data_IF_898376648356
#
_entry.id   IF_898376648356
#
_cell.length_a   1.000
_cell.length_b   1.000
_cell.length_c   1.000
_cell.angle_alpha   90.00
_cell.angle_beta   90.00
_cell.angle_gamma   90.00
#
_symmetry.space_group_name_H-M   'P 1'
#
loop_
_entity.id
_entity.type
_entity.pdbx_description
1 polymer ?
#
# COMPACT_ATOMS: atom_id res chain seq x y z
N UNK A 1 -19.01 -17.09 -21.29
CA UNK A 1 -18.99 -16.59 -20.41
C UNK A 1 -17.08 -16.69 -20.04
N UNK A 2 -16.12 -15.64 -20.40
CA UNK A 2 -15.11 -15.02 -19.87
C UNK A 2 -14.76 -13.76 -19.31
N UNK A 3 -14.78 -14.64 -17.78
CA UNK A 3 -14.29 -13.69 -16.94
C UNK A 3 -13.41 -13.70 -16.77
N UNK A 4 -12.16 -12.84 -17.72
CA UNK A 4 -11.22 -12.46 -17.26
C UNK A 4 -10.79 -11.77 -16.07
N UNK A 5 -9.75 -13.48 -15.24
CA UNK A 5 -9.25 -12.42 -14.45
C UNK A 5 -9.53 -11.04 -14.15
N UNK A 6 -10.27 -10.48 -13.19
CA UNK A 6 -9.76 -8.63 -12.71
C UNK A 6 -8.88 -8.81 -12.14
N UNK A 7 -7.85 -7.95 -12.64
CA UNK A 7 -6.57 -8.37 -12.18
C UNK A 7 -6.73 -7.28 -11.07
N UNK A 8 -6.31 -7.09 -9.79
CA UNK A 8 -6.65 -5.91 -8.68
C UNK A 8 -5.73 -4.23 -9.62
N UNK A 9 -6.08 -3.40 -8.49
CA UNK A 9 -5.61 -2.42 -8.59
C UNK A 9 -4.22 -2.37 -7.77
N UNK A 10 -3.30 -2.17 -7.82
CA UNK A 10 -2.22 -1.98 -7.01
C UNK A 10 -1.86 -0.69 -6.14
N UNK A 11 -2.05 -0.25 -5.17
CA UNK A 11 -1.57 0.94 -4.76
C UNK A 11 -0.12 0.51 -4.05
N UNK A 12 0.55 1.83 -4.29
CA UNK A 12 1.94 2.06 -3.95
C UNK A 12 1.83 3.09 -3.12
N UNK A 13 1.87 2.92 -1.68
CA UNK A 13 2.11 4.39 -0.78
C UNK A 13 2.63 3.81 0.78
N UNK A 14 4.00 3.92 1.04
CA UNK A 14 4.08 3.69 2.56
C UNK A 14 4.83 4.87 2.65
N UNK A 15 5.91 4.56 3.99
CA UNK A 15 6.61 5.54 5.08
C UNK A 15 5.32 6.54 6.29
N UNK A 16 5.11 8.18 6.05
CA UNK A 16 4.83 8.47 6.71
C UNK A 16 2.90 8.84 6.00
N UNK A 17 1.90 9.34 6.80
CA UNK A 17 0.70 9.48 6.75
C UNK A 17 0.76 10.66 5.23
N UNK A 18 1.33 11.55 5.35
CA UNK A 18 1.60 12.36 3.91
C UNK A 18 0.70 11.40 2.57
N UNK A 19 1.47 10.23 2.10
CA UNK A 19 1.15 9.55 1.20
C UNK A 19 0.35 8.39 1.16
N UNK A 20 0.43 8.04 2.65
CA UNK A 20 -0.22 6.78 2.74
C UNK A 20 -2.20 7.02 2.94
N UNK A 21 -2.46 8.26 3.60
CA UNK A 21 -3.76 9.04 4.15
C UNK A 21 -4.78 9.08 2.76
N UNK A 22 -4.06 9.84 1.89
CA UNK A 22 -4.35 10.12 0.62
C UNK A 22 -4.47 8.85 -0.72
N UNK A 23 -3.64 7.61 -0.65
CA UNK A 23 -3.95 6.67 -0.79
C UNK A 23 -5.00 5.97 -0.65
N UNK A 24 -5.33 5.46 0.83
CA UNK A 24 -6.29 5.02 1.22
C UNK A 24 -7.87 6.16 0.82
N UNK A 25 -7.85 7.34 0.97
CA UNK A 25 -9.32 7.76 0.42
C UNK A 25 -9.27 7.41 -1.30
N UNK A 26 -8.62 7.45 -2.23
CA UNK A 26 -8.76 6.75 -3.29
C UNK A 26 -8.49 5.33 -3.60
N UNK A 27 -7.92 4.35 -2.82
CA UNK A 27 -8.23 3.17 -2.48
C UNK A 27 -10.14 2.76 -2.14
N UNK A 28 -10.25 3.53 -1.04
CA UNK A 28 -11.52 3.33 -0.74
C UNK A 28 -12.79 3.85 -1.75
N UNK A 29 -12.60 5.11 -2.50
CA UNK A 29 -13.53 5.56 -3.83
C UNK A 29 -13.28 4.52 -4.82
N UNK A 30 -12.34 3.69 -4.94
CA UNK A 30 -11.88 2.67 -5.88
C UNK A 30 -12.93 1.43 -5.50
N UNK A 31 -12.89 0.85 -4.36
CA UNK A 31 -13.60 -0.19 -3.68
C UNK A 31 -14.67 -0.15 -3.79
N UNK A 32 -15.80 1.11 -3.31
CA UNK A 32 -17.00 1.77 -3.75
C UNK A 32 -17.49 1.67 -4.95
N UNK A 33 -16.78 2.03 -6.18
CA UNK A 33 -16.59 1.58 -7.43
C UNK A 33 -17.06 0.57 -7.86
N UNK A 34 -16.32 -0.88 -7.21
CA UNK A 34 -16.57 -2.14 -7.15
C UNK A 34 -15.45 -2.86 -7.87
N UNK A 35 -13.98 -2.10 -7.43
CA UNK A 35 -12.63 -2.35 -7.92
C UNK A 35 -12.21 -3.22 -7.24
N UNK A 36 -11.02 -3.99 -7.24
CA UNK A 36 -10.13 -5.20 -6.36
C UNK A 36 -9.21 -4.57 -6.16
N UNK A 37 -8.47 -4.30 -4.68
CA UNK A 37 -7.36 -3.47 -4.77
C UNK A 37 -6.64 -4.17 -4.50
N UNK A 38 -5.32 -3.76 -3.99
CA UNK A 38 -3.77 -5.03 -3.48
C UNK A 38 -3.26 -3.82 -3.21
N UNK A 39 -3.21 -3.39 -1.84
CA UNK A 39 -1.65 -2.63 -1.47
C UNK A 39 -0.45 -2.81 -1.74
N UNK A 40 0.73 -2.48 -1.83
CA UNK A 40 2.39 -2.82 -1.63
C UNK A 40 2.97 -1.69 -0.53
N UNK A 41 3.37 -2.16 0.34
CA UNK A 41 3.70 -1.14 1.31
C UNK A 41 5.36 -1.96 1.99
N UNK A 42 5.69 -1.54 3.22
CA UNK A 42 6.96 -1.76 3.75
C UNK A 42 6.25 -2.36 5.80
N UNK A 43 6.93 -2.95 6.09
CA UNK A 43 6.54 -3.50 7.09
C UNK A 43 7.25 -2.38 8.54
N UNK A 44 8.22 -1.33 7.87
CA UNK A 44 8.26 -0.08 8.94
C UNK A 44 7.59 0.98 9.02
N UNK A 45 6.56 1.49 7.96
CA UNK A 45 5.76 3.17 7.87
C UNK A 45 4.57 2.79 8.20
N UNK A 46 3.99 3.33 8.56
CA UNK A 46 2.65 3.96 8.75
C UNK A 46 1.42 2.91 8.13
N UNK A 47 1.59 2.18 7.05
CA UNK A 47 0.76 1.46 6.01
C UNK A 47 0.97 0.09 6.69
N UNK A 48 1.65 -0.08 7.69
CA UNK A 48 1.56 -1.46 7.96
C UNK A 48 1.00 -1.98 9.17
N UNK A 49 0.43 -0.79 9.49
CA UNK A 49 -1.28 -0.18 10.47
C UNK A 49 -2.33 0.09 10.06
N UNK A 50 -2.56 1.19 9.10
CA UNK A 50 -3.68 1.90 8.88
C UNK A 50 -4.54 0.86 7.23
N UNK A 51 -3.42 0.16 6.69
CA UNK A 51 -3.64 -0.31 5.49
C UNK A 51 -4.87 -1.42 6.18
N UNK A 52 -4.30 -2.19 6.75
CA UNK A 52 -4.89 -3.53 7.53
C UNK A 52 -6.27 -3.26 8.32
N UNK A 53 -6.21 -2.13 8.80
CA UNK A 53 -7.41 -2.20 9.39
C UNK A 53 -8.81 -0.97 8.78
N UNK A 54 -8.32 -0.98 7.12
CA UNK A 54 -9.23 -0.66 6.33
C UNK A 54 -9.60 -1.61 5.58
N UNK A 55 -9.19 -2.76 5.75
CA UNK A 55 -9.99 -4.13 5.58
C UNK A 55 -8.75 -3.74 4.04
N UNK A 56 -7.70 -3.52 3.84
CA UNK A 56 -7.35 -3.98 2.56
C UNK A 56 -6.57 -4.83 2.39
N UNK A 57 -6.09 -5.79 1.54
CA UNK A 57 -4.72 -7.00 1.45
C UNK A 57 -3.36 -6.23 1.41
N UNK A 58 -2.38 -6.33 1.37
CA UNK A 58 -1.40 -5.81 1.72
C UNK A 58 -0.20 -7.16 1.68
N UNK A 59 0.81 -6.63 0.35
CA UNK A 59 2.19 -7.48 0.08
C UNK A 59 3.41 -6.49 0.46
N UNK A 60 3.90 -7.24 0.91
CA UNK A 60 5.43 -6.75 1.30
C UNK A 60 6.69 -6.94 1.06
N UNK A 61 6.92 -5.22 0.66
CA UNK A 61 8.48 -5.02 0.03
C UNK A 61 9.66 -5.06 1.18
N UNK A 62 10.60 -6.05 1.60
CA UNK A 62 11.36 -6.04 2.62
C UNK A 62 12.39 -4.57 1.81
N UNK A 63 12.32 -3.53 1.83
CA UNK A 63 13.06 -2.24 1.80
C UNK A 63 13.38 -1.29 2.50
N UNK A 64 14.18 -0.74 3.09
CA UNK A 64 14.29 0.49 3.79
C UNK A 64 15.07 1.71 3.08
N UNK A 65 14.65 2.58 3.13
CA UNK A 65 15.20 4.25 3.02
C UNK A 65 16.57 4.30 3.25
N UNK A 66 17.93 4.45 2.10
CA UNK A 66 18.72 5.06 2.21
C UNK A 66 18.97 6.45 2.54
N UNK A 67 17.80 7.43 2.25
CA UNK A 67 18.48 8.52 2.58
C UNK A 67 18.34 8.95 4.05
N UNK A 68 19.50 9.66 4.41
CA UNK A 68 19.42 9.53 5.86
C UNK A 68 20.47 8.35 6.95
N UNK A 69 20.56 6.91 5.86
CA UNK A 69 21.70 6.22 6.74
C UNK A 69 23.09 6.17 6.01
N UNK A 70 23.61 6.21 7.41
CA UNK A 70 25.28 6.41 6.83
C UNK A 70 25.64 4.77 6.12
N UNK A 71 26.71 4.72 6.16
CA UNK A 71 27.76 3.27 5.49
C UNK A 71 27.62 2.53 6.92
N UNK A 72 27.78 2.89 8.11
CA UNK A 72 27.69 2.26 9.08
C UNK A 72 26.02 1.67 9.54
N UNK A 73 25.01 2.58 9.04
CA UNK A 73 23.74 2.31 9.40
C UNK A 73 22.54 1.46 8.41
N UNK A 74 23.57 0.93 7.20
CA UNK A 74 22.98 0.04 6.17
C UNK A 74 22.69 -1.47 6.77
#
# INVERSE_FOLDING_TARGET
MNQGLQKPILVMAGGTGGHVFPALAVAENLRQRGESIIWLGTRSGIEARVVPAADFAIEWLNVQGLRGKGVMTL
#
